data_IF_182990979087
#
_entry.id   IF_182990979087
#
_cell.length_a   1.000
_cell.length_b   1.000
_cell.length_c   1.000
_cell.angle_alpha   90.00
_cell.angle_beta   90.00
_cell.angle_gamma   90.00
#
_symmetry.space_group_name_H-M   'P 1'
#
loop_
_entity.id
_entity.type
_entity.pdbx_description
1 polymer ?
#
# COMPACT_ATOMS: atom_id res chain seq x y z
N UNK A 1 16.44 -13.17 12.69
CA UNK A 1 14.94 -13.25 12.53
C UNK A 1 14.94 -11.72 11.88
N UNK A 2 14.10 -11.44 10.73
CA UNK A 2 14.27 -9.89 10.93
C UNK A 2 12.76 -9.82 12.08
N UNK A 3 13.39 -8.50 12.40
CA UNK A 3 12.88 -8.06 13.54
C UNK A 3 11.68 -7.20 13.33
N UNK A 4 11.64 -6.40 11.72
CA UNK A 4 10.92 -5.37 11.40
C UNK A 4 9.43 -6.13 10.69
N UNK A 5 8.97 -4.89 10.93
CA UNK A 5 7.11 -5.74 10.46
C UNK A 5 6.64 -4.73 9.59
N UNK A 6 5.60 -5.78 8.46
CA UNK A 6 4.65 -4.99 7.52
C UNK A 6 3.52 -4.36 8.52
N UNK A 7 3.53 -3.06 8.39
CA UNK A 7 2.54 -3.06 8.77
C UNK A 7 1.54 -2.07 7.58
N UNK A 8 0.09 -2.66 8.34
CA UNK A 8 -1.07 -2.27 7.89
C UNK A 8 -1.94 -1.48 8.17
N UNK A 9 -2.06 -0.10 7.26
CA UNK A 9 -2.70 1.07 8.26
C UNK A 9 -3.89 0.56 7.71
N UNK A 10 -5.29 0.35 9.01
CA UNK A 10 -6.59 0.03 9.17
C UNK A 10 -7.34 1.36 9.25
N UNK A 11 -8.29 1.67 8.62
CA UNK A 11 -9.26 2.87 8.87
C UNK A 11 -10.46 2.75 8.80
N UNK A 12 -11.51 3.00 9.16
CA UNK A 12 -13.06 2.73 8.99
C UNK A 12 -13.07 2.91 7.58
N UNK A 13 -14.13 1.88 6.78
CA UNK A 13 -14.47 1.76 5.50
C UNK A 13 -13.36 1.51 4.68
N UNK A 14 -11.73 0.92 5.41
CA UNK A 14 -10.74 0.23 4.27
C UNK A 14 -11.25 -0.34 3.62
N UNK A 15 -10.37 -0.71 1.89
CA UNK A 15 -10.87 -1.43 1.54
C UNK A 15 -9.76 -2.80 1.61
N UNK A 16 -10.66 -3.86 2.30
CA UNK A 16 -9.98 -5.15 2.55
C UNK A 16 -9.45 -5.98 1.41
N UNK A 17 -10.23 -6.29 0.66
CA UNK A 17 -9.17 -6.84 -0.23
C UNK A 17 -7.99 -6.37 -1.47
N UNK A 18 -7.68 -4.78 -1.18
CA UNK A 18 -6.45 -4.40 -1.92
C UNK A 18 -5.40 -4.74 -1.35
N UNK A 19 -4.73 -4.89 0.24
CA UNK A 19 -3.91 -5.50 0.53
C UNK A 19 -3.62 -6.79 1.04
N UNK A 20 -4.99 -7.48 0.43
CA UNK A 20 -4.98 -8.99 0.69
C UNK A 20 -4.29 -9.99 0.30
N UNK A 21 -3.57 -9.74 -0.40
CA UNK A 21 -2.57 -10.47 -1.57
C UNK A 21 -1.50 -9.86 -0.95
N UNK A 22 -1.30 -9.29 -0.94
CA UNK A 22 0.64 -8.30 -0.71
C UNK A 22 0.47 -9.10 0.99
N UNK A 23 -0.49 -8.68 1.96
CA UNK A 23 0.04 -9.54 3.36
C UNK A 23 0.03 -10.79 3.43
N UNK A 24 -1.12 -11.79 2.66
CA UNK A 24 -0.58 -12.90 2.68
C UNK A 24 0.37 -13.52 2.02
N UNK A 25 0.92 -12.95 0.88
CA UNK A 25 2.71 -13.24 0.52
C UNK A 25 4.14 -12.90 1.44
N UNK A 26 3.85 -11.83 1.54
CA UNK A 26 4.69 -11.20 2.56
C UNK A 26 4.60 -12.06 3.36
N UNK A 27 3.51 -12.22 4.46
CA UNK A 27 3.76 -13.29 5.40
C UNK A 27 3.99 -14.82 5.37
N UNK A 28 3.61 -15.67 4.45
CA UNK A 28 3.25 -17.43 4.06
C UNK A 28 4.79 -16.97 3.58
N UNK A 29 5.43 -16.52 2.72
CA UNK A 29 6.88 -16.53 1.88
C UNK A 29 8.00 -15.94 1.87
N UNK A 30 7.68 -14.12 3.02
CA UNK A 30 8.55 -13.56 3.18
C UNK A 30 8.98 -13.62 5.15
N UNK A 31 7.71 -14.35 5.71
CA UNK A 31 8.11 -14.72 7.07
C UNK A 31 8.40 -13.39 7.76
N UNK A 32 7.32 -12.28 7.00
CA UNK A 32 7.36 -11.13 8.06
C UNK A 32 6.06 -11.13 8.68
N UNK A 33 5.98 -10.66 9.99
CA UNK A 33 5.37 -10.54 10.90
C UNK A 33 4.44 -8.75 10.87
N UNK A 34 3.04 -9.21 10.48
CA UNK A 34 1.80 -8.27 9.89
C UNK A 34 1.54 -7.47 11.41
N UNK A 35 1.68 -6.22 11.44
CA UNK A 35 0.96 -5.57 12.70
C UNK A 35 -0.13 -4.42 11.03
N UNK A 36 -0.81 -4.24 12.50
CA UNK A 36 -2.34 -3.43 12.03
C UNK A 36 -2.34 -2.05 12.97
N UNK A 37 -1.81 -1.16 12.08
CA UNK A 37 -1.72 0.31 12.81
C UNK A 37 -3.26 0.90 12.50
N UNK A 38 -3.75 1.23 13.63
CA UNK A 38 -4.62 2.61 13.85
C UNK A 38 -4.72 4.09 13.88
N UNK A 39 -5.70 4.82 13.58
CA UNK A 39 -5.73 6.25 14.05
C UNK A 39 -5.72 6.39 15.46
N UNK A 40 -6.83 4.88 16.00
CA UNK A 40 -6.61 5.16 17.74
C UNK A 40 -6.42 3.72 17.39
N UNK A 41 -6.87 2.83 19.16
CA UNK A 41 -7.02 1.73 19.72
C UNK A 41 -8.37 0.74 19.67
N UNK A 42 -9.35 1.66 19.20
CA UNK A 42 -10.81 1.28 18.41
C UNK A 42 -10.71 0.30 17.10
N UNK A 43 -11.51 -0.58 17.39
CA UNK A 43 -11.91 -1.59 16.11
C UNK A 43 -12.52 -0.97 15.42
N UNK A 44 -11.97 -0.88 14.05
CA UNK A 44 -12.58 -0.28 12.83
C UNK A 44 -13.27 -1.48 12.15
N UNK A 45 -14.58 -0.93 10.81
CA UNK A 45 -15.01 -1.84 10.51
C UNK A 45 -14.59 -1.61 9.10
N UNK A 46 -14.34 -2.85 7.93
CA UNK A 46 -13.32 -2.63 6.49
C UNK A 46 -14.54 -2.41 5.39
N UNK A 47 -14.80 -2.17 4.58
CA UNK A 47 -15.65 -1.80 2.91
C UNK A 47 -16.59 -3.05 3.10
N UNK A 48 -15.89 -4.35 3.29
CA UNK A 48 -16.37 -5.69 3.32
C UNK A 48 -16.92 -6.26 4.58
N UNK A 49 -17.17 -5.37 5.56
CA UNK A 49 -17.79 -5.52 6.74
C UNK A 49 -16.97 -6.03 8.10
N UNK A 50 -15.57 -6.70 7.40
CA UNK A 50 -14.56 -7.09 8.25
C UNK A 50 -14.09 -6.44 9.60
N UNK A 51 -14.61 -6.83 10.67
CA UNK A 51 -13.97 -5.94 11.79
C UNK A 51 -12.74 -6.14 12.22
N UNK A 52 -11.55 -5.14 12.37
CA UNK A 52 -9.90 -5.23 12.51
C UNK A 52 -10.08 -4.27 14.04
N UNK A 53 -9.29 -5.34 15.04
CA UNK A 53 -9.00 -4.40 16.14
C UNK A 53 -7.13 -4.25 15.65
N UNK A 54 -6.74 -2.94 15.29
CA UNK A 54 -5.81 -2.32 15.66
C UNK A 54 -4.56 -2.98 16.89
N UNK A 55 -3.57 -3.56 16.51
CA UNK A 55 -2.75 -4.41 17.14
C UNK A 55 -1.54 -2.80 18.02
N UNK A 56 -1.39 -2.14 17.17
CA UNK A 56 -0.69 -0.82 17.14
C UNK A 56 -1.56 0.96 16.93
N UNK A 57 -1.12 1.70 17.55
CA UNK A 57 -1.35 3.06 17.37
C UNK A 57 -0.46 3.66 16.45
N UNK A 58 -0.42 4.33 15.63
CA UNK A 58 0.28 4.94 14.77
C UNK A 58 1.40 6.31 15.08
N UNK A 59 0.75 6.94 16.40
CA UNK A 59 1.89 7.58 17.41
C UNK A 59 2.77 6.32 18.32
N UNK A 60 2.61 4.97 17.98
CA UNK A 60 3.47 4.25 18.62
C UNK A 60 3.92 3.35 17.81
N UNK A 61 4.13 3.72 15.81
CA UNK A 61 4.95 2.83 14.79
C UNK A 61 6.47 3.42 15.28
N UNK A 62 7.58 2.90 15.91
CA UNK A 62 8.65 3.12 15.10
C UNK A 62 8.81 3.13 13.93
N UNK A 63 9.66 3.91 12.92
CA UNK A 63 9.93 4.08 11.64
C UNK A 63 11.40 2.88 11.53
N UNK A 64 12.09 2.64 12.69
CA UNK A 64 12.97 1.16 12.71
C UNK A 64 12.34 -0.12 12.16
N UNK A 65 11.40 -0.30 13.04
CA UNK A 65 10.51 -1.07 12.99
C UNK A 65 9.42 -1.53 11.97
N UNK A 66 9.61 -0.69 11.16
CA UNK A 66 8.88 -0.75 9.66
C UNK A 66 9.93 -1.84 8.29
N UNK A 67 9.29 -2.78 8.13
CA UNK A 67 9.90 -3.45 6.75
C UNK A 67 9.28 -2.53 5.42
N UNK A 68 7.32 -2.39 5.74
CA UNK A 68 6.60 -1.54 4.48
C UNK A 68 5.78 -1.30 5.84
N UNK A 69 4.98 -0.20 5.09
CA UNK A 69 4.07 0.61 5.67
C UNK A 69 3.02 0.69 4.26
N UNK A 70 1.50 -0.33 4.57
CA UNK A 70 0.91 -0.15 3.82
C UNK A 70 -0.60 0.72 4.25
N UNK A 71 -1.16 1.57 2.43
CA UNK A 71 -2.51 2.57 2.94
C UNK A 71 -2.94 1.72 2.33
N UNK A 72 -4.28 1.09 2.17
CA UNK A 72 -5.12 0.63 1.69
C UNK A 72 -6.01 1.48 1.27
N UNK A 73 -6.87 1.49 0.05
CA UNK A 73 -7.61 2.47 -0.38
C UNK A 73 -9.15 2.83 0.54
N UNK A 74 -10.32 3.23 0.51
CA UNK A 74 -11.66 3.80 0.87
C UNK A 74 -11.62 5.19 0.53
N UNK A 75 -13.38 5.19 0.46
CA UNK A 75 -14.06 6.65 0.38
C UNK A 75 -13.12 7.86 1.48
N UNK A 76 -12.72 7.35 2.88
CA UNK A 76 -13.04 8.31 3.54
C UNK A 76 -11.45 9.12 3.04
N UNK A 77 -10.69 8.58 1.93
CA UNK A 77 -9.30 9.53 1.70
C UNK A 77 -10.18 10.72 0.41
N UNK A 78 -11.10 10.70 0.27
CA UNK A 78 -11.73 11.28 -0.95
C UNK A 78 -12.44 12.68 0.11
N UNK A 79 -12.59 12.43 1.58
CA UNK A 79 -13.37 13.65 2.66
C UNK A 79 -12.57 14.07 2.87
N UNK A 80 -11.37 14.32 3.16
CA UNK A 80 -10.58 14.83 4.24
C UNK A 80 -9.11 15.01 4.12
N UNK A 81 -8.72 16.07 4.73
CA UNK A 81 -6.95 15.99 5.38
C UNK A 81 -6.38 14.47 5.70
N UNK A 82 -5.04 14.60 5.64
CA UNK A 82 -4.69 13.41 6.37
C UNK A 82 -4.47 14.09 7.60
N UNK A 83 -4.36 13.05 8.59
CA UNK A 83 -4.25 13.56 9.76
C UNK A 83 -3.08 13.70 10.27
N UNK A 84 -2.82 15.03 11.22
CA UNK A 84 -1.43 15.44 11.45
C UNK A 84 -0.32 14.02 12.00
N UNK A 85 -0.62 13.52 12.89
CA UNK A 85 -0.21 12.34 13.66
C UNK A 85 -0.04 11.34 12.37
N UNK A 86 -0.34 10.81 11.22
CA UNK A 86 -0.40 10.19 10.44
C UNK A 86 0.58 10.85 8.67
N UNK A 87 0.25 12.38 9.08
CA UNK A 87 1.42 12.62 8.03
C UNK A 87 2.76 12.76 8.48
N UNK A 88 3.29 12.84 9.58
CA UNK A 88 4.34 12.95 10.42
C UNK A 88 4.82 11.49 9.94
N UNK A 89 3.90 10.47 10.64
CA UNK A 89 5.01 8.92 10.56
C UNK A 89 4.71 8.84 8.87
N UNK A 90 4.19 9.24 7.82
CA UNK A 90 4.36 9.06 6.38
C UNK A 90 5.75 9.64 6.03
N UNK A 91 6.05 10.85 6.51
CA UNK A 91 7.37 11.71 5.69
C UNK A 91 8.62 11.56 6.62
N UNK A 92 8.06 10.65 7.65
CA UNK A 92 9.72 9.70 8.72
C UNK A 92 10.11 8.83 7.49
N UNK A 93 8.73 8.13 7.49
CA UNK A 93 9.25 6.62 6.58
C UNK A 93 9.46 6.77 5.56
N UNK A 94 9.03 7.95 4.68
CA UNK A 94 9.33 8.24 3.16
C UNK A 94 10.77 9.09 3.16
N UNK A 95 11.35 9.31 4.20
CA UNK A 95 12.97 9.41 4.45
C UNK A 95 13.68 8.73 4.26
N UNK A 96 13.43 7.26 4.62
CA UNK A 96 13.86 6.09 5.50
C UNK A 96 14.06 5.30 3.42
N UNK A 97 14.96 4.15 3.45
CA UNK A 97 14.88 2.74 2.11
C UNK A 97 13.78 2.06 2.98
N UNK A 98 12.35 2.44 3.01
CA UNK A 98 11.36 1.72 3.30
C UNK A 98 9.70 1.56 2.84
N UNK A 99 9.68 0.36 1.84
CA UNK A 99 8.50 0.85 1.01
C UNK A 99 7.42 1.33 1.86
N UNK A 100 6.80 2.40 1.37
CA UNK A 100 5.96 3.40 1.07
C UNK A 100 5.11 2.91 0.01
N UNK A 101 3.58 2.00 0.83
CA UNK A 101 2.84 1.68 -0.43
C UNK A 101 1.56 2.23 -0.20
N UNK A 102 1.03 3.04 -0.96
CA UNK A 102 -0.65 3.32 -1.17
C UNK A 102 -1.21 2.87 -2.21
N UNK A 103 -2.62 2.55 -1.84
CA UNK A 103 -3.40 2.10 -3.12
C UNK A 103 -4.97 2.67 -3.09
N UNK A 104 -5.28 2.86 -4.58
CA UNK A 104 -6.38 3.62 -4.97
C UNK A 104 -6.77 4.77 -4.24
N UNK A 105 -7.40 5.06 -3.20
CA UNK A 105 -8.13 6.34 -2.57
C UNK A 105 -7.11 6.45 -1.67
N UNK A 106 -5.92 5.63 -1.13
CA UNK A 106 -4.77 6.24 -0.46
C UNK A 106 -3.71 7.17 -1.00
N UNK A 107 -3.72 6.84 -2.56
CA UNK A 107 -3.17 8.01 -3.28
C UNK A 107 -3.06 9.09 -2.79
N UNK A 108 -4.41 9.68 -2.40
CA UNK A 108 -4.77 10.85 -2.34
C UNK A 108 -4.03 11.57 -0.93
N UNK A 109 -3.53 10.60 -0.17
CA UNK A 109 -3.40 10.82 1.24
C UNK A 109 -1.23 11.37 0.75
N UNK A 110 -1.05 10.24 -0.01
CA UNK A 110 0.72 10.72 -0.45
C UNK A 110 0.75 11.82 -1.19
N UNK A 111 -0.45 12.19 -2.16
CA UNK A 111 -0.40 13.37 -3.03
C UNK A 111 -0.67 14.94 -2.30
N UNK A 112 -1.42 14.40 -1.20
CA UNK A 112 -1.91 15.57 -0.53
C UNK A 112 -0.46 16.10 0.32
N UNK A 113 0.05 15.26 0.79
CA UNK A 113 1.75 14.85 1.72
C UNK A 113 2.87 15.68 0.61
N UNK A 114 2.81 15.70 -0.69
CA UNK A 114 3.71 16.37 -1.38
C UNK A 114 4.50 15.28 -1.93
N UNK A 115 4.23 14.04 -1.43
CA UNK A 115 5.36 12.59 -1.48
C UNK A 115 5.56 12.62 -2.70
N UNK A 116 4.44 12.69 -3.61
CA UNK A 116 4.54 12.05 -5.23
C UNK A 116 5.63 13.47 -5.89
N UNK A 117 5.81 14.49 -5.38
CA UNK A 117 7.02 15.63 -6.00
C UNK A 117 8.14 14.99 -6.62
N UNK A 118 8.03 15.39 -8.18
CA UNK A 118 9.27 14.43 -9.04
C UNK A 118 9.09 12.54 -9.02
N UNK A 119 8.28 12.24 -8.95
CA UNK A 119 8.36 10.86 -8.62
C UNK A 119 7.51 10.06 -9.65
N UNK A 120 7.79 9.38 -10.15
CA UNK A 120 6.62 8.76 -11.12
C UNK A 120 5.72 8.03 -10.29
N UNK A 121 4.52 7.74 -10.60
CA UNK A 121 3.19 7.06 -9.67
C UNK A 121 1.77 6.94 -11.08
N UNK A 122 0.94 6.34 -9.96
CA UNK A 122 -0.76 6.00 -10.22
C UNK A 122 -1.03 6.61 -9.30
N UNK A 123 -2.40 6.07 -9.64
CA UNK A 123 -3.72 6.05 -8.82
C UNK A 123 -4.83 5.71 -9.89
N UNK A 124 -5.83 5.96 -9.27
CA UNK A 124 -7.18 5.85 -10.31
C UNK A 124 -7.57 6.57 -11.14
N UNK A 125 -6.71 7.17 -11.69
CA UNK A 125 -6.68 7.87 -13.20
C UNK A 125 -6.12 9.72 -12.69
N UNK A 126 -5.68 10.07 -13.90
CA UNK A 126 -5.08 11.35 -13.37
C UNK A 126 -6.18 12.60 -12.99
N UNK A 127 -7.33 12.35 -13.72
CA UNK A 127 -8.58 13.36 -13.61
C UNK A 127 -8.65 12.97 -11.83
N UNK A 128 -8.98 11.79 -11.31
CA UNK A 128 -8.94 11.33 -9.77
C UNK A 128 -7.75 12.31 -8.86
N UNK A 129 -6.71 12.35 -9.08
CA UNK A 129 -5.71 12.82 -8.55
C UNK A 129 -6.16 14.46 -8.59
N UNK A 130 -6.24 15.24 -9.66
CA UNK A 130 -6.79 16.54 -9.94
C UNK A 130 -7.93 16.63 -9.40
N UNK A 131 -8.85 15.33 -8.90
CA UNK A 131 -10.44 16.41 -8.81
C UNK A 131 -10.03 16.33 -7.07
N UNK A 132 -9.89 15.50 -6.59
CA UNK A 132 -9.53 15.24 -5.15
C UNK A 132 -8.72 15.99 -4.97
N UNK A 133 -7.47 16.48 -5.42
CA UNK A 133 -6.11 17.12 -4.61
C UNK A 133 -5.81 18.33 -5.57
N UNK A 134 -6.80 19.30 -5.31
CA UNK A 134 -6.16 20.10 -6.36
C UNK A 134 -4.79 21.37 -6.33
N UNK A 135 -4.13 21.13 -4.81
CA UNK A 135 -2.62 21.19 -5.43
C UNK A 135 -1.85 20.42 -6.14
N UNK A 136 -2.23 19.15 -6.55
CA UNK A 136 -1.42 18.25 -7.40
C UNK A 136 -1.15 18.93 -8.33
N UNK A 137 0.06 18.88 -8.46
CA UNK A 137 1.09 19.44 -9.74
C UNK A 137 2.12 18.52 -10.51
N UNK A 138 1.98 17.52 -10.06
CA UNK A 138 3.20 16.71 -10.64
C UNK A 138 2.58 15.46 -11.83
N UNK A 139 1.50 16.11 -12.60
CA UNK A 139 1.11 15.30 -13.83
C UNK A 139 1.85 14.85 -14.91
N UNK A 140 3.04 15.63 -14.76
CA UNK A 140 4.36 15.01 -15.97
C UNK A 140 4.71 13.67 -15.28
N UNK A 141 4.92 13.10 -14.35
CA UNK A 141 5.02 12.41 -13.21
C UNK A 141 4.48 11.09 -13.45
N UNK A 142 2.94 11.24 -13.62
CA UNK A 142 1.75 9.97 -13.72
C UNK A 142 2.09 9.21 -14.99
N UNK A 143 2.13 8.25 -14.35
CA UNK A 143 2.03 6.79 -15.33
C UNK A 143 0.36 6.32 -15.33
N UNK A 144 0.05 6.15 -16.07
CA UNK A 144 -1.49 5.09 -16.63
C UNK A 144 -1.05 4.05 -16.57
N UNK A 145 -0.53 3.21 -15.65
CA UNK A 145 0.07 1.91 -14.72
C UNK A 145 -1.32 1.72 -14.06
N UNK A 146 -1.43 0.15 -13.47
CA UNK A 146 -2.30 -0.67 -12.61
C UNK A 146 -1.06 0.03 -11.43
N UNK A 147 0.16 -0.23 -11.38
CA UNK A 147 1.06 -0.07 -9.93
C UNK A 147 2.02 1.02 -10.52
N UNK A 148 2.84 1.33 -9.93
CA UNK A 148 4.56 1.99 -10.07
C UNK A 148 5.11 2.39 -8.83
N UNK A 149 6.08 2.11 -9.14
CA UNK A 149 7.26 1.84 -8.31
C UNK A 149 8.14 3.24 -8.66
N UNK A 150 8.86 3.90 -7.59
CA UNK A 150 9.84 4.50 -7.97
C UNK A 150 10.51 5.19 -6.46
N UNK A 151 12.22 4.67 -6.73
CA UNK A 151 12.28 3.79 -5.12
C UNK A 151 11.86 3.07 -4.31
N UNK A 152 11.31 3.52 -2.92
CA UNK A 152 10.40 3.16 -2.39
C UNK A 152 9.33 3.39 -2.04
N UNK A 153 8.57 3.99 -2.98
CA UNK A 153 7.11 4.37 -3.33
C UNK A 153 6.39 4.04 -3.79
N UNK A 154 5.61 3.11 -3.87
CA UNK A 154 4.88 2.25 -4.37
C UNK A 154 2.98 2.85 -4.52
N UNK A 155 2.86 3.14 -5.46
CA UNK A 155 1.40 3.38 -5.72
C UNK A 155 0.87 2.49 -6.82
N UNK A 156 -0.99 2.32 -6.51
CA UNK A 156 -1.33 1.41 -7.44
C UNK A 156 -3.07 2.31 -7.85
N UNK A 157 -3.24 1.74 -8.45
CA UNK A 157 -5.38 1.80 -8.64
C UNK A 157 -5.87 0.84 -8.07
N UNK A 158 -7.06 1.02 -7.60
CA UNK A 158 -7.46 0.33 -6.84
C UNK A 158 -7.77 -1.39 -7.78
N UNK A 159 -8.03 -1.34 -8.97
CA UNK A 159 -7.59 -2.64 -10.01
C UNK A 159 -6.73 -3.07 -10.00
N UNK A 160 -5.13 -2.22 -9.46
CA UNK A 160 -4.12 -2.80 -9.28
C UNK A 160 -3.55 -4.11 -8.38
N UNK A 161 -4.51 -4.42 -7.26
CA UNK A 161 -3.89 -4.61 -6.35
C UNK A 161 -2.77 -6.08 -6.10
N UNK A 162 -3.19 -7.12 -7.49
CA UNK A 162 -1.96 -8.14 -7.93
C UNK A 162 -0.78 -7.52 -8.44
N UNK A 163 -0.18 -6.48 -8.97
CA UNK A 163 0.35 -5.51 -9.35
C UNK A 163 1.01 -4.92 -7.93
N UNK A 164 0.01 -4.18 -7.01
CA UNK A 164 1.03 -3.79 -5.91
C UNK A 164 1.86 -4.82 -4.74
N UNK A 165 0.59 -6.23 -4.95
CA UNK A 165 1.58 -7.28 -4.00
C UNK A 165 2.83 -7.36 -4.87
N UNK A 166 2.80 -7.79 -6.19
CA UNK A 166 4.03 -8.11 -6.66
C UNK A 166 5.01 -7.27 -6.65
N UNK A 167 5.18 -5.82 -6.68
CA UNK A 167 6.19 -4.86 -6.77
C UNK A 167 6.24 -4.43 -5.07
N UNK A 168 5.64 -5.00 -3.83
CA UNK A 168 5.97 -4.92 -2.73
C UNK A 168 6.79 -6.14 -2.49
N UNK A 169 6.36 -7.51 -2.78
CA UNK A 169 7.01 -8.93 -2.85
C UNK A 169 8.53 -8.56 -3.71
N UNK A 170 8.76 -7.83 -4.78
CA UNK A 170 9.86 -7.71 -5.27
C UNK A 170 10.51 -6.61 -4.56
N UNK A 171 10.71 -5.84 -3.71
CA UNK A 171 11.10 -4.88 -2.83
C UNK A 171 11.48 -5.10 -1.46
N UNK A 172 10.59 -6.36 -0.96
CA UNK A 172 11.20 -6.68 0.08
C UNK A 172 12.05 -8.21 -0.30
N UNK A 173 12.24 -8.52 -1.30
CA UNK A 173 13.08 -9.83 -1.95
C UNK A 173 12.15 -10.68 -1.79
N UNK A 174 10.87 -10.88 -1.75
CA UNK A 174 9.74 -12.24 -1.11
C UNK A 174 9.87 -12.90 -2.92
N UNK A 175 9.93 -14.17 -2.63
CA UNK A 175 10.40 -15.02 -4.09
C UNK A 175 11.52 -15.39 -4.88
N UNK A 176 11.72 -15.76 -5.71
CA UNK A 176 12.12 -15.26 -6.59
C UNK A 176 11.60 -14.31 -8.08
N UNK A 177 12.33 -13.94 -8.84
CA UNK A 177 11.85 -12.82 -9.83
C UNK A 177 10.63 -13.43 -10.62
N UNK A 178 11.13 -15.11 -11.28
CA UNK A 178 10.22 -15.71 -11.74
C UNK A 178 8.93 -16.58 -11.35
N UNK A 179 8.91 -16.84 -9.53
CA UNK A 179 7.84 -16.95 -9.03
C UNK A 179 7.34 -16.03 -8.74
N UNK A 180 7.41 -14.91 -8.80
CA UNK A 180 6.57 -13.59 -8.59
C UNK A 180 5.90 -13.30 -9.76
N UNK A 181 6.62 -13.70 -10.55
CA UNK A 181 5.37 -13.40 -12.42
C UNK A 181 4.76 -14.71 -12.94
N UNK A 182 4.98 -15.74 -11.98
CA UNK A 182 3.80 -17.08 -12.31
C UNK A 182 3.43 -16.38 -11.71
N UNK A 183 3.57 -16.21 -9.90
CA UNK A 183 2.46 -15.87 -9.25
C UNK A 183 1.23 -14.82 -9.24
N UNK A 184 1.72 -13.63 -10.09
CA UNK A 184 0.78 -12.60 -10.81
C UNK A 184 0.07 -13.54 -12.00
N UNK A 185 0.68 -13.69 -13.02
CA UNK A 185 0.17 -14.64 -14.06
C UNK A 185 -0.73 -15.63 -13.65
N UNK A 186 -1.16 -16.31 -12.96
CA UNK A 186 -2.07 -17.06 -12.14
C UNK A 186 -3.21 -16.19 -11.31
N UNK A 187 -2.91 -15.24 -11.00
CA UNK A 187 -3.76 -14.57 -9.73
C UNK A 187 -4.84 -13.97 -10.91
N UNK A 188 -4.16 -13.05 -12.06
CA UNK A 188 -4.28 -12.22 -13.59
C UNK A 188 -5.55 -13.76 -14.44
N UNK A 189 -4.80 -14.41 -14.81
CA UNK A 189 -5.69 -15.87 -15.49
C UNK A 189 -6.69 -16.38 -14.77
N UNK A 190 -6.48 -16.09 -13.65
CA UNK A 190 -7.53 -17.83 -12.76
C UNK A 190 -7.18 -18.85 -13.42
N UNK A 191 -5.71 -19.10 -13.59
CA UNK A 191 -5.26 -20.51 -14.22
C UNK A 191 -3.56 -20.88 -13.49
N UNK A 192 -3.86 -22.19 -13.20
CA UNK A 192 -2.80 -22.95 -12.44
C UNK A 192 -1.88 -23.05 -13.46
N UNK A 193 -0.46 -22.93 -13.32
CA UNK A 193 0.27 -23.51 -14.08
C UNK A 193 0.26 -25.27 -14.59
N UNK A 194 0.64 -25.42 -15.97
CA UNK A 194 0.23 -27.13 -16.55
C UNK A 194 1.53 -27.41 -15.33
N UNK A 195 0.89 -28.98 -14.44
CA UNK A 195 1.95 -29.64 -13.77
C UNK A 195 2.86 -30.18 -14.83
N UNK A 196 4.17 -29.63 -14.67
CA UNK A 196 5.31 -30.44 -15.18
C UNK A 196 5.18 -31.94 -15.07
N UNK A 197 4.67 -32.61 -15.97
CA UNK A 197 5.08 -33.90 -15.99
C UNK A 197 6.38 -34.79 -16.09
#
# INVERSE_FOLDING_TARGET
MNTSAVYLLAVEGFADWEPAHALAELRRHGGFRVEVAGLTNDAVTSMGGVRVLPTTNISDVDPEDVAAFILPGGDRWERGAVEPALGELLERLDARPVPLAAICGATLAIARLGLLHGRRHTSNGLSYLKTHVPAYADAATYVDELCVRDNHLITASGLGHIEFARELMEELGVLSPEDRLLWATMFRSGRLPDAAH
#
